data_IF_257282852984
#
_entry.id   IF_257282852984
#
_cell.length_a   1.000
_cell.length_b   1.000
_cell.length_c   1.000
_cell.angle_alpha   90.00
_cell.angle_beta   90.00
_cell.angle_gamma   90.00
#
_symmetry.space_group_name_H-M   'P 1'
#
loop_
_entity.id
_entity.type
_entity.pdbx_description
1 polymer ?
#
# COMPACT_ATOMS: atom_id res chain seq x y z
N UNK A 1 11.28 7.06 20.73
CA UNK A 1 11.67 5.83 21.01
C UNK A 1 11.00 4.53 20.81
N UNK A 2 10.31 4.32 22.32
CA UNK A 2 9.95 3.51 22.65
C UNK A 2 8.50 3.18 21.70
N UNK A 3 7.90 4.16 21.50
CA UNK A 3 6.64 3.95 20.33
C UNK A 3 7.50 3.23 18.57
N UNK A 4 8.81 3.70 18.41
CA UNK A 4 9.18 3.03 17.18
C UNK A 4 9.76 1.73 17.14
N UNK A 5 10.32 1.29 18.52
CA UNK A 5 10.54 0.07 18.79
C UNK A 5 9.38 -1.01 19.03
N UNK A 6 8.15 -0.63 19.68
CA UNK A 6 7.19 -1.56 19.34
C UNK A 6 6.71 -1.54 18.12
N UNK A 7 6.69 -0.22 17.03
CA UNK A 7 5.98 -0.55 15.60
C UNK A 7 7.06 -1.65 15.20
N UNK A 8 8.61 -1.64 15.24
CA UNK A 8 9.24 -2.29 14.57
C UNK A 8 9.24 -3.89 15.00
N UNK A 9 8.57 -4.37 16.66
CA UNK A 9 8.69 -5.72 17.15
C UNK A 9 6.78 -5.60 16.10
N UNK A 10 5.84 -5.40 16.35
CA UNK A 10 4.98 -5.62 15.50
C UNK A 10 4.78 -5.94 13.89
N UNK A 11 6.14 -5.49 13.32
CA UNK A 11 6.06 -5.34 12.32
C UNK A 11 6.57 -6.73 11.92
N UNK A 12 8.20 -6.52 12.61
CA UNK A 12 8.54 -8.10 12.21
C UNK A 12 7.69 -9.51 12.76
N UNK A 13 7.09 -9.45 14.13
CA UNK A 13 5.98 -10.69 13.96
C UNK A 13 5.00 -10.50 13.48
N UNK A 14 4.23 -9.48 12.88
CA UNK A 14 3.80 -9.69 11.86
C UNK A 14 3.78 -10.18 10.23
N UNK A 15 5.11 -9.79 9.64
CA UNK A 15 5.79 -10.58 9.13
C UNK A 15 6.14 -11.79 9.21
N UNK A 16 6.50 -12.35 10.52
CA UNK A 16 7.29 -13.77 10.67
C UNK A 16 5.87 -14.76 10.34
N UNK A 17 4.56 -14.23 11.27
CA UNK A 17 3.30 -15.10 10.84
C UNK A 17 2.73 -14.55 9.57
N UNK A 18 2.67 -13.49 9.01
CA UNK A 18 2.63 -13.89 7.43
C UNK A 18 3.12 -14.61 6.67
N UNK A 19 4.84 -14.75 6.81
CA UNK A 19 5.37 -15.79 6.02
C UNK A 19 4.86 -17.26 5.85
N UNK A 20 4.38 -17.56 7.37
CA UNK A 20 3.70 -18.69 7.38
C UNK A 20 2.30 -18.90 6.95
N UNK A 21 1.44 -17.97 6.82
CA UNK A 21 -0.03 -18.20 6.54
C UNK A 21 -0.38 -17.86 5.11
N UNK A 22 0.35 -16.68 4.44
CA UNK A 22 0.08 -16.44 2.76
C UNK A 22 0.13 -17.59 2.39
N UNK A 23 0.83 -18.47 2.17
CA UNK A 23 1.18 -19.17 1.05
C UNK A 23 -0.32 -20.42 1.32
N UNK A 24 -1.02 -20.72 2.58
CA UNK A 24 -2.16 -20.94 2.22
C UNK A 24 -3.44 -20.04 2.01
N UNK A 25 -2.96 -18.72 1.71
CA UNK A 25 -3.87 -17.57 0.96
C UNK A 25 -3.82 -17.86 -0.43
N UNK A 26 -2.71 -18.56 -1.24
CA UNK A 26 -2.33 -18.63 -2.63
C UNK A 26 -1.62 -17.12 -2.80
N UNK A 27 -0.47 -16.16 -1.76
CA UNK A 27 -0.22 -15.28 -2.07
C UNK A 27 1.51 -15.56 -2.05
N UNK A 28 1.82 -16.71 -3.21
CA UNK A 28 2.84 -16.75 -3.46
C UNK A 28 3.40 -16.75 -4.75
N UNK A 29 4.10 -16.27 -5.22
CA UNK A 29 4.80 -15.81 -6.47
C UNK A 29 5.61 -17.19 -7.04
N UNK A 30 5.33 -18.01 -8.42
CA UNK A 30 6.16 -18.93 -9.01
C UNK A 30 7.28 -18.04 -9.45
N UNK A 31 8.32 -18.80 -9.71
CA UNK A 31 9.81 -18.75 -10.78
C UNK A 31 9.30 -18.88 -12.10
N UNK A 32 9.20 -17.51 -12.84
CA UNK A 32 8.98 -17.40 -14.43
C UNK A 32 10.44 -17.49 -15.34
N UNK A 33 10.23 -17.34 -16.53
CA UNK A 33 11.50 -17.06 -17.17
C UNK A 33 11.98 -15.67 -17.01
N UNK A 34 11.28 -14.81 -16.74
CA UNK A 34 11.59 -13.46 -16.06
C UNK A 34 12.08 -13.15 -14.86
N UNK A 35 11.84 -14.53 -14.12
CA UNK A 35 11.68 -14.13 -12.54
C UNK A 35 13.40 -13.98 -12.14
N UNK A 36 14.15 -13.23 -10.77
CA UNK A 36 15.23 -13.87 -10.51
C UNK A 36 15.62 -14.36 -9.59
N UNK A 37 14.70 -15.01 -9.00
CA UNK A 37 14.37 -16.09 -7.88
C UNK A 37 13.70 -17.31 -8.51
N UNK A 38 14.57 -18.68 -7.55
CA UNK A 38 14.60 -20.13 -8.51
C UNK A 38 13.81 -20.59 -7.81
N UNK A 39 13.01 -19.92 -6.44
CA UNK A 39 12.19 -20.68 -5.17
C UNK A 39 10.75 -20.06 -5.25
N UNK A 40 9.71 -20.29 -5.13
CA UNK A 40 8.72 -19.41 -4.79
C UNK A 40 8.65 -18.76 -3.66
N UNK A 41 8.54 -17.69 -4.11
CA UNK A 41 8.52 -16.65 -2.63
C UNK A 41 7.27 -16.11 -2.27
N UNK A 42 6.76 -15.91 -1.50
CA UNK A 42 5.86 -15.04 -0.76
C UNK A 42 5.83 -13.37 -1.15
N UNK A 43 4.53 -13.04 -1.47
CA UNK A 43 4.40 -11.79 -2.22
C UNK A 43 3.57 -10.89 -0.89
N UNK A 44 3.34 -9.63 -1.04
CA UNK A 44 2.60 -8.85 -0.33
C UNK A 44 2.75 -8.91 1.19
N UNK A 45 4.18 -9.08 1.11
CA UNK A 45 5.26 -8.31 2.71
C UNK A 45 4.47 -6.97 3.40
N UNK A 46 4.91 -6.52 2.58
CA UNK A 46 4.20 -4.74 2.83
C UNK A 46 2.80 -4.59 3.35
N UNK A 47 1.61 -6.12 3.98
CA UNK A 47 0.93 -5.80 4.58
C UNK A 47 1.20 -5.30 6.09
N UNK A 48 1.94 -6.19 6.53
CA UNK A 48 2.49 -6.03 7.99
C UNK A 48 3.09 -4.33 8.63
N UNK A 49 3.60 -3.99 7.75
CA UNK A 49 4.17 -2.51 7.93
C UNK A 49 3.44 -1.67 7.71
N UNK A 50 2.11 -1.49 6.16
CA UNK A 50 1.29 -0.65 6.03
C UNK A 50 0.06 -0.94 7.32
N UNK A 51 -0.27 -1.91 7.96
CA UNK A 51 -1.33 -2.28 8.72
C UNK A 51 -0.73 -1.43 10.29
N UNK A 52 0.33 -1.53 10.46
CA UNK A 52 0.68 -0.94 11.52
C UNK A 52 1.24 0.65 11.47
N UNK A 53 1.46 1.26 10.18
CA UNK A 53 1.81 2.55 9.51
C UNK A 53 -0.01 3.02 10.46
N UNK A 54 -0.66 2.18 9.85
CA UNK A 54 -2.37 3.04 9.30
C UNK A 54 -2.49 2.49 10.82
N UNK A 55 -2.60 1.88 11.48
CA UNK A 55 -3.24 2.02 13.08
C UNK A 55 -2.14 3.03 14.10
N UNK A 56 -1.05 3.26 13.53
CA UNK A 56 -0.12 4.12 14.23
C UNK A 56 -0.80 5.60 14.08
N UNK A 57 -1.38 5.70 12.47
CA UNK A 57 -1.54 6.84 12.20
C UNK A 57 -3.21 7.26 12.89
N UNK A 58 -4.01 6.82 12.68
CA UNK A 58 -5.16 6.31 13.59
C UNK A 58 -5.14 6.66 15.10
N UNK A 59 -4.07 6.28 15.92
CA UNK A 59 -4.10 6.49 17.46
C UNK A 59 -3.30 7.13 17.77
N UNK A 60 -2.53 7.41 17.41
CA UNK A 60 -1.62 8.18 17.94
C UNK A 60 -0.90 9.16 17.39
N UNK A 61 -1.07 9.74 16.21
CA UNK A 61 -1.43 11.13 15.54
C UNK A 61 -2.66 11.80 15.35
N UNK A 62 -1.69 13.11 15.83
CA UNK A 62 -3.13 14.38 16.13
C UNK A 62 -3.00 14.95 14.75
N UNK A 63 -3.14 15.23 13.69
CA UNK A 63 -3.22 16.48 13.02
C UNK A 63 -4.76 16.64 11.66
N UNK A 64 -4.98 17.39 11.42
CA UNK A 64 -5.92 17.61 10.06
C UNK A 64 -5.98 16.76 9.25
N UNK A 65 -6.79 15.35 8.96
CA UNK A 65 -6.96 14.65 8.20
C UNK A 65 -6.10 13.04 8.50
N UNK A 66 -5.36 12.89 9.82
CA UNK A 66 -5.08 11.71 10.17
C UNK A 66 -5.66 10.61 9.51
N UNK A 67 -6.64 11.08 9.80
CA UNK A 67 -8.11 9.17 10.03
C UNK A 67 -8.04 9.26 8.29
N UNK A 68 -8.52 10.30 7.71
CA UNK A 68 -8.45 10.06 6.34
C UNK A 68 -7.03 9.03 5.05
N UNK A 69 -6.12 9.83 5.96
CA UNK A 69 -4.61 9.29 5.51
C UNK A 69 -4.99 7.67 6.10
N UNK A 70 -5.10 7.43 7.03
CA UNK A 70 -4.84 5.99 7.55
C UNK A 70 -5.72 5.45 6.88
N UNK A 71 -7.11 5.44 6.88
CA UNK A 71 -8.32 4.92 6.02
C UNK A 71 -7.68 4.90 4.56
N UNK A 72 -6.78 5.83 3.34
CA UNK A 72 -6.66 5.43 2.16
C UNK A 72 -5.54 4.76 2.52
N UNK A 73 -4.48 4.44 3.37
CA UNK A 73 -3.64 3.54 3.40
C UNK A 73 -3.92 2.49 3.21
N UNK A 74 -5.19 1.63 4.37
CA UNK A 74 -5.82 0.84 4.71
C UNK A 74 -6.45 0.15 3.36
N UNK A 75 -7.05 1.44 2.17
CA UNK A 75 -7.75 0.83 1.22
C UNK A 75 -6.38 0.79 0.22
N UNK A 76 -5.25 1.61 -0.06
CA UNK A 76 -4.71 1.03 -1.13
C UNK A 76 -3.48 -0.13 -0.67
N UNK A 77 -3.40 -0.69 0.75
CA UNK A 77 -3.06 -1.70 1.31
C UNK A 77 -4.13 -2.92 0.36
N UNK A 78 -5.33 -2.53 0.82
CA UNK A 78 -6.34 -3.92 0.27
C UNK A 78 -6.36 -3.88 -1.13
N UNK A 79 -6.13 -2.74 -1.96
CA UNK A 79 -6.04 -3.11 -3.07
C UNK A 79 -4.65 -3.86 -3.47
N UNK A 80 -3.53 -3.10 -3.31
CA UNK A 80 -2.33 -4.24 -3.38
C UNK A 80 -2.15 -5.94 -2.85
N UNK A 81 -2.87 -6.00 -2.12
CA UNK A 81 -2.89 -7.51 -1.32
C UNK A 81 -4.15 -8.02 -2.36
N UNK A 82 -5.23 -7.51 -3.09
CA UNK A 82 -6.25 -8.11 -4.21
C UNK A 82 -5.35 -8.29 -5.66
N UNK A 83 -4.34 -7.35 -5.85
CA UNK A 83 -3.54 -7.44 -6.96
C UNK A 83 -2.67 -8.32 -7.25
N UNK A 84 -1.88 -8.60 -5.57
CA UNK A 84 -0.74 -9.80 -5.70
C UNK A 84 -1.40 -10.81 -5.84
N UNK A 85 -3.58 -11.79 -5.58
CA UNK A 85 -3.69 -12.33 -5.01
C UNK A 85 -4.47 -12.82 -6.71
N UNK A 86 -5.20 -11.70 -7.38
CA UNK A 86 -5.77 -12.25 -8.71
C UNK A 86 -5.38 -11.16 -9.96
N UNK A 87 -4.16 -10.79 -9.97
CA UNK A 87 -3.78 -9.96 -11.31
C UNK A 87 -4.75 -8.99 -11.24
N UNK A 88 -4.86 -7.90 -10.88
CA UNK A 88 -5.91 -6.97 -11.17
C UNK A 88 -5.61 -6.70 -12.91
N UNK A 89 -6.43 -6.08 -13.61
CA UNK A 89 -6.18 -5.41 -15.16
C UNK A 89 -6.02 -4.15 -14.32
N UNK A 90 -4.59 -3.58 -15.13
CA UNK A 90 -3.64 -2.52 -15.22
C UNK A 90 -4.77 -1.26 -15.47
N UNK A 91 -5.91 -1.11 -16.15
CA UNK A 91 -6.99 0.02 -15.52
C UNK A 91 -7.55 -0.12 -14.45
N UNK A 92 -7.79 -1.30 -13.56
CA UNK A 92 -8.32 -1.02 -12.62
C UNK A 92 -7.90 -1.18 -11.83
N UNK A 93 -6.56 -1.25 -11.47
CA UNK A 93 -5.15 -1.05 -10.46
C UNK A 93 -5.12 0.74 -10.73
N UNK A 94 -4.93 1.39 -12.01
CA UNK A 94 -4.85 3.06 -11.98
C UNK A 94 -6.20 3.46 -11.68
N UNK A 95 -7.30 3.27 -12.03
CA UNK A 95 -8.45 3.95 -11.71
C UNK A 95 -8.59 3.53 -9.88
N UNK A 96 -8.58 2.41 -9.08
CA UNK A 96 -8.20 2.57 -7.74
C UNK A 96 -6.93 3.51 -7.30
N UNK A 97 -6.05 3.52 -7.78
CA UNK A 97 -4.73 4.56 -7.13
C UNK A 97 -5.38 6.14 -7.75
N UNK A 98 -6.01 6.35 -8.98
CA UNK A 98 -6.55 7.93 -9.21
C UNK A 98 -7.49 8.34 -8.24
N UNK A 99 -8.58 6.88 -8.09
CA UNK A 99 -9.28 7.46 -7.00
C UNK A 99 -9.07 7.69 -5.82
N UNK A 100 -8.09 7.10 -5.37
CA UNK A 100 -7.74 7.17 -3.74
C UNK A 100 -7.08 8.70 -3.74
N UNK A 101 -6.13 8.73 -5.00
CA UNK A 101 -5.43 10.10 -4.62
C UNK A 101 -6.17 11.42 -4.55
N UNK A 102 -7.52 11.16 -5.42
CA UNK A 102 -8.66 12.01 -5.61
C UNK A 102 -9.24 12.56 -4.48
N UNK A 103 -9.70 11.19 -3.78
CA UNK A 103 -10.63 11.49 -1.99
C UNK A 103 -9.46 11.82 -1.49
N UNK A 104 -7.98 11.12 -1.45
CA UNK A 104 -7.56 11.91 -0.23
C UNK A 104 -7.18 13.17 -0.38
N UNK A 105 -7.13 14.18 -1.38
CA UNK A 105 -6.51 15.52 -1.84
C UNK A 105 -8.09 15.95 -1.33
N UNK A 106 -9.24 15.64 -1.83
CA UNK A 106 -10.80 15.79 -1.46
C UNK A 106 -10.55 16.30 0.11
N UNK A 107 -10.57 15.22 0.87
CA UNK A 107 -10.46 14.97 2.49
C UNK A 107 -9.83 15.84 2.98
N UNK A 108 -8.67 15.86 2.67
CA UNK A 108 -7.15 16.46 3.14
C UNK A 108 -7.29 18.77 3.14
N UNK A 109 -8.39 18.84 2.32
CA UNK A 109 -8.15 20.51 1.75
C UNK A 109 -9.78 20.84 2.28
N UNK A 110 -9.47 21.91 2.63
CA UNK A 110 -10.93 22.48 3.30
C UNK A 110 -12.33 22.71 2.11
N UNK A 111 -13.19 22.95 2.75
CA UNK A 111 -14.78 22.20 1.89
C UNK A 111 -14.22 23.51 0.28
N UNK A 112 -14.52 23.65 -0.93
CA UNK A 112 -14.84 24.35 -1.42
C UNK A 112 -13.03 25.37 -1.50
N UNK A 113 -12.12 24.42 -1.46
CA UNK A 113 -10.29 25.07 -1.33
C UNK A 113 -9.87 23.97 -3.00
N UNK A 114 -10.17 22.91 -2.95
CA UNK A 114 -9.78 22.12 -4.08
C UNK A 114 -10.37 22.51 -5.37
N UNK A 115 -9.22 23.50 -5.88
CA UNK A 115 -10.01 23.06 -7.64
C UNK A 115 -9.99 22.17 -8.40
N UNK A 116 -10.46 21.43 -9.56
CA UNK A 116 -10.38 20.01 -10.45
C UNK A 116 -9.02 19.99 -10.40
N UNK A 117 -8.63 20.66 -11.11
CA UNK A 117 -6.59 21.04 -11.66
C UNK A 117 -5.94 20.21 -10.41
N UNK A 118 -6.16 20.89 -9.11
CA UNK A 118 -5.19 19.94 -7.77
C UNK A 118 -5.93 18.77 -7.79
N UNK A 119 -7.09 18.41 -7.73
CA UNK A 119 -7.71 17.02 -7.66
C UNK A 119 -7.07 15.89 -8.78
N UNK A 120 -7.14 16.75 -9.78
CA UNK A 120 -7.03 15.52 -10.84
C UNK A 120 -5.46 15.37 -10.59
N UNK A 121 -4.60 16.69 -10.25
CA UNK A 121 -2.82 16.02 -10.38
C UNK A 121 -2.75 15.34 -9.31
N UNK A 122 -3.04 15.79 -8.01
CA UNK A 122 -3.14 14.41 -6.55
C UNK A 122 -3.23 12.83 -7.18
N UNK A 123 -4.54 13.20 -7.65
CA UNK A 123 -4.80 12.04 -8.31
C UNK A 123 -3.92 10.92 -9.19
N UNK A 124 -3.20 11.79 -10.23
CA UNK A 124 -2.34 11.32 -10.95
C UNK A 124 -1.16 10.97 -10.49
N UNK A 125 -0.78 11.97 -9.31
CA UNK A 125 0.12 12.06 -9.03
C UNK A 125 0.40 10.44 -7.95
N UNK A 126 -0.73 10.26 -7.16
CA UNK A 126 -0.41 9.32 -6.30
C UNK A 126 -0.37 7.93 -7.54
N UNK A 127 -1.59 7.97 -8.14
CA UNK A 127 -1.25 6.70 -9.56
C UNK A 127 -0.11 6.50 -10.45
N UNK A 128 1.01 7.36 -10.24
CA UNK A 128 1.86 7.52 -10.78
C UNK A 128 3.00 6.71 -9.97
N UNK A 129 3.44 7.56 -9.06
CA UNK A 129 4.07 7.84 -7.64
C UNK A 129 3.97 5.64 -7.62
N UNK A 130 2.68 5.05 -6.75
CA UNK A 130 2.49 3.53 -6.61
C UNK A 130 3.08 2.96 -7.83
N UNK A 131 2.78 3.43 -9.27
CA UNK A 131 2.96 2.41 -10.70
C UNK A 131 4.40 2.92 -11.03
N UNK A 132 5.54 3.86 -10.43
CA UNK A 132 6.73 4.44 -10.57
C UNK A 132 7.45 2.43 -9.52
N UNK A 133 6.94 3.07 -8.15
CA UNK A 133 7.44 1.86 -7.55
C UNK A 133 7.19 0.46 -7.67
N UNK A 134 6.38 0.27 -7.85
CA UNK A 134 5.85 -1.16 -8.67
C UNK A 134 6.46 -1.62 -9.86
N UNK A 135 7.09 -0.65 -10.72
CA UNK A 135 7.50 -0.87 -11.59
C UNK A 135 9.31 -0.68 -11.55
N UNK A 136 9.91 -0.09 -10.50
CA UNK A 136 11.11 -0.27 -9.46
C UNK A 136 11.41 -1.32 -9.31
N UNK A 137 10.42 -2.37 -8.78
CA UNK A 137 10.44 -3.29 -7.70
C UNK A 137 10.40 -4.48 -8.44
N UNK A 138 10.86 -4.33 -9.37
CA UNK A 138 11.60 -5.90 -10.43
C UNK A 138 12.59 -6.42 -10.22
N UNK A 139 13.46 -5.70 -8.64
CA UNK A 139 14.70 -6.68 -8.76
C UNK A 139 14.65 -6.38 -6.75
N UNK A 140 15.59 -7.58 -6.51
CA UNK A 140 15.10 -7.78 -4.95
C UNK A 140 16.13 -6.35 -4.26
N UNK A 141 15.10 -5.48 -3.10
CA UNK A 141 15.36 -4.58 -2.42
C UNK A 141 15.76 -3.00 -3.22
N UNK A 142 15.08 -3.12 -4.00
CA UNK A 142 14.74 -1.32 -4.66
C UNK A 142 13.37 -0.63 -3.79
#
# INVERSE_FOLDING_TARGET
>A
MMMLIAMALLVSLGLWAFVHVAPHWGLVDQPSSRSLHTTPTVVSGGIAPMLVLAAGLYTTMDFPGTQAVALMTLVLTAIGLLDDRHGLPSGVRFLCYLATGLLLCWLLLPAGSASITVLVMAGVAVAWCINLVNFMDGADGL
#
